data_IF_795877753332
#
_entry.id   IF_795877753332
#
_cell.length_a   1.000
_cell.length_b   1.000
_cell.length_c   1.000
_cell.angle_alpha   90.00
_cell.angle_beta   90.00
_cell.angle_gamma   90.00
#
_symmetry.space_group_name_H-M   'P 1'
#
loop_
_entity.id
_entity.type
_entity.pdbx_description
1 polymer ?
#
# COMPACT_ATOMS: atom_id res chain seq x y z
N UNK A 1 -9.88 -52.22 -19.08
CA UNK A 1 -7.94 -51.67 -19.40
C UNK A 1 -8.39 -50.22 -20.13
N UNK A 2 -7.83 -49.04 -19.58
CA UNK A 2 -8.33 -47.98 -19.91
C UNK A 2 -6.47 -47.49 -21.01
N UNK A 3 -7.11 -47.42 -22.12
CA UNK A 3 -5.76 -47.21 -23.31
C UNK A 3 -5.52 -45.86 -22.90
N UNK A 4 -4.03 -45.95 -22.63
CA UNK A 4 -2.97 -44.44 -22.36
C UNK A 4 -3.09 -43.63 -24.14
N UNK A 5 -3.71 -43.20 -24.72
CA UNK A 5 -3.53 -42.00 -25.53
C UNK A 5 -2.00 -41.53 -25.17
N UNK A 6 -1.36 -42.51 -26.46
CA UNK A 6 0.02 -41.34 -26.85
C UNK A 6 0.04 -40.13 -27.19
N UNK A 7 1.30 -39.10 -26.81
CA UNK A 7 1.59 -37.76 -27.91
C UNK A 7 1.02 -38.04 -29.15
N UNK A 8 1.09 -38.90 -29.50
CA UNK A 8 0.74 -38.48 -31.46
C UNK A 8 -0.75 -39.04 -31.49
N UNK A 9 -1.46 -39.60 -30.50
CA UNK A 9 -2.81 -39.90 -30.90
C UNK A 9 -3.74 -38.26 -30.55
N UNK A 10 -3.00 -37.58 -29.64
CA UNK A 10 -3.54 -36.10 -28.74
C UNK A 10 -3.02 -35.19 -29.96
N UNK A 11 -2.36 -35.75 -30.57
CA UNK A 11 -2.21 -34.34 -31.86
C UNK A 11 -2.76 -34.49 -33.02
N UNK A 12 -3.22 -35.51 -33.35
CA UNK A 12 -4.09 -36.05 -34.53
C UNK A 12 -5.46 -35.41 -34.22
N UNK A 13 -6.33 -35.63 -32.79
CA UNK A 13 -7.54 -34.94 -32.44
C UNK A 13 -7.12 -33.63 -32.46
N UNK A 14 -6.55 -33.33 -32.36
CA UNK A 14 -6.51 -31.42 -32.13
C UNK A 14 -6.76 -30.96 -33.14
N UNK A 15 -5.58 -31.01 -33.90
CA UNK A 15 -5.64 -30.79 -35.61
C UNK A 15 -7.19 -31.67 -36.53
N UNK A 16 -7.84 -32.47 -36.12
CA UNK A 16 -9.40 -33.22 -36.29
C UNK A 16 -10.27 -31.94 -36.08
N UNK A 17 -10.08 -31.45 -34.99
CA UNK A 17 -11.08 -30.64 -34.29
C UNK A 17 -11.36 -29.06 -35.34
N UNK A 18 -9.80 -29.02 -35.90
CA UNK A 18 -10.44 -27.75 -35.99
C UNK A 18 -9.77 -27.32 -37.87
N UNK A 19 -10.43 -28.68 -38.08
CA UNK A 19 -10.49 -27.91 -39.80
C UNK A 19 -12.08 -27.97 -40.20
N UNK A 20 -12.94 -27.47 -39.79
CA UNK A 20 -14.13 -27.34 -39.68
C UNK A 20 -15.03 -26.16 -39.53
N UNK A 21 -14.30 -25.40 -39.85
CA UNK A 21 -15.18 -24.05 -39.40
C UNK A 21 -14.29 -23.01 -40.62
N UNK A 22 -14.88 -22.56 -41.57
CA UNK A 22 -14.69 -21.86 -42.94
C UNK A 22 -15.16 -20.59 -42.47
N UNK A 23 -14.84 -19.26 -42.18
CA UNK A 23 -15.54 -18.42 -42.33
C UNK A 23 -15.84 -17.56 -43.36
N UNK A 24 -16.68 -16.93 -43.71
CA UNK A 24 -16.44 -15.90 -44.97
C UNK A 24 -15.26 -14.67 -44.41
N UNK A 25 -14.88 -14.17 -45.41
CA UNK A 25 -13.98 -13.07 -45.37
C UNK A 25 -14.50 -11.46 -45.33
N UNK A 26 -15.37 -11.22 -43.75
CA UNK A 26 -15.99 -10.11 -43.50
C UNK A 26 -14.70 -9.33 -42.92
N UNK A 27 -14.19 -7.81 -43.24
CA UNK A 27 -13.16 -6.93 -42.01
C UNK A 27 -14.35 -6.25 -40.78
N UNK A 28 -14.65 -7.70 -39.91
CA UNK A 28 -14.98 -6.84 -38.54
C UNK A 28 -13.89 -7.58 -37.30
N UNK A 29 -13.33 -6.37 -36.22
CA UNK A 29 -12.86 -6.82 -36.08
C UNK A 29 -13.51 -7.32 -34.41
N UNK A 30 -12.70 -8.42 -33.81
CA UNK A 30 -13.67 -8.73 -32.75
C UNK A 30 -14.13 -8.55 -31.59
N UNK A 31 -15.26 -7.95 -31.68
CA UNK A 31 -15.64 -7.27 -30.46
C UNK A 31 -15.46 -8.32 -29.43
N UNK A 32 -14.33 -7.64 -28.34
CA UNK A 32 -14.31 -8.96 -27.00
C UNK A 32 -15.72 -8.50 -26.70
N UNK A 33 -16.27 -9.74 -26.29
CA UNK A 33 -17.67 -10.50 -25.31
C UNK A 33 -17.41 -9.41 -24.16
N UNK A 34 -18.38 -8.55 -24.20
CA UNK A 34 -18.42 -7.19 -23.73
C UNK A 34 -18.81 -8.41 -22.10
N UNK A 35 -18.26 -8.62 -21.11
CA UNK A 35 -19.05 -9.41 -19.55
C UNK A 35 -20.46 -8.26 -19.77
N UNK A 36 -21.04 -8.92 -19.04
CA UNK A 36 -22.21 -8.18 -18.59
C UNK A 36 -21.69 -6.73 -17.79
N UNK A 37 -22.81 -5.74 -18.26
CA UNK A 37 -22.32 -4.41 -18.07
C UNK A 37 -22.37 -4.42 -16.73
N UNK A 38 -21.34 -4.25 -16.31
CA UNK A 38 -21.00 -3.85 -14.71
C UNK A 38 -21.96 -2.14 -14.21
N UNK A 39 -22.82 -2.66 -13.58
CA UNK A 39 -23.31 -1.26 -12.72
C UNK A 39 -22.68 -0.14 -12.59
N UNK A 40 -22.48 0.70 -13.15
CA UNK A 40 -21.56 2.26 -12.48
C UNK A 40 -22.53 2.28 -10.87
N UNK A 41 -21.79 1.12 -10.10
CA UNK A 41 -22.49 1.45 -8.40
C UNK A 41 -21.34 2.25 -8.03
N UNK A 42 -22.28 3.75 -7.56
CA UNK A 42 -21.33 4.68 -6.95
C UNK A 42 -20.43 4.04 -5.18
N UNK A 43 -19.73 3.78 -6.10
CA UNK A 43 -18.53 3.11 -4.86
C UNK A 43 -18.33 4.17 -3.53
N UNK A 44 -19.35 3.94 -2.73
CA UNK A 44 -19.09 4.76 -1.09
C UNK A 44 -18.25 4.46 -0.21
N UNK A 45 -16.58 4.71 -0.64
CA UNK A 45 -15.62 4.37 0.02
C UNK A 45 -15.63 5.25 1.45
N UNK A 46 -15.50 4.50 2.48
CA UNK A 46 -16.02 5.85 3.71
C UNK A 46 -14.11 6.35 3.91
N UNK A 47 -14.57 7.96 3.89
CA UNK A 47 -13.65 8.56 4.07
C UNK A 47 -13.01 9.24 5.56
N UNK A 48 -11.71 9.62 5.85
CA UNK A 48 -11.77 10.49 7.29
C UNK A 48 -11.16 11.45 6.44
N UNK A 49 -9.87 12.95 7.35
CA UNK A 49 -9.50 13.53 7.13
C UNK A 49 -8.18 12.99 7.74
N UNK A 50 -6.60 14.11 7.67
CA UNK A 50 -5.59 14.23 8.27
C UNK A 50 -5.64 15.58 8.01
N UNK A 51 -5.49 16.27 8.93
CA UNK A 51 -5.83 17.94 8.75
C UNK A 51 -6.97 18.25 7.89
N UNK A 52 -6.43 19.27 7.02
CA UNK A 52 -7.41 19.10 5.93
C UNK A 52 -7.49 18.52 4.65
N UNK A 53 -6.98 17.41 4.59
CA UNK A 53 -6.86 16.36 3.32
C UNK A 53 -7.59 15.36 3.75
N UNK A 54 -9.09 15.74 2.80
CA UNK A 54 -9.85 14.14 2.67
C UNK A 54 -9.37 13.12 1.98
N UNK A 55 -9.19 12.24 2.85
CA UNK A 55 -8.49 10.92 2.48
C UNK A 55 -9.46 9.49 2.60
N UNK A 56 -9.73 8.83 1.57
CA UNK A 56 -10.16 6.85 1.79
C UNK A 56 -9.53 6.19 2.52
N UNK A 57 -10.10 5.70 3.55
CA UNK A 57 -9.95 4.87 4.90
C UNK A 57 -9.02 3.67 3.93
N UNK A 58 -9.03 3.29 2.71
CA UNK A 58 -8.30 2.64 2.07
C UNK A 58 -7.15 3.43 1.01
N UNK A 59 -6.18 3.11 1.12
CA UNK A 59 -5.35 4.15 0.20
C UNK A 59 -3.98 2.68 -0.38
N UNK A 60 -3.76 3.32 -1.84
CA UNK A 60 -3.05 2.47 -2.14
C UNK A 60 -1.56 2.66 -2.30
N UNK A 61 -1.26 1.50 -1.88
CA UNK A 61 0.36 1.41 -1.87
C UNK A 61 1.75 1.78 -2.91
N UNK A 62 2.16 1.83 -3.02
CA UNK A 62 3.19 2.50 -4.00
C UNK A 62 4.63 0.98 -4.13
N UNK A 63 4.60 0.08 -3.30
CA UNK A 63 5.75 -1.13 -3.02
C UNK A 63 5.38 -1.65 -4.43
N UNK A 64 4.30 -2.20 -4.81
CA UNK A 64 4.79 -3.08 -5.68
C UNK A 64 5.01 -3.07 -7.07
N UNK A 65 4.41 -1.48 -7.41
CA UNK A 65 5.08 -0.55 -8.61
C UNK A 65 6.32 -0.10 -8.91
N UNK A 66 7.30 -0.12 -7.66
CA UNK A 66 8.59 -0.08 -7.69
C UNK A 66 9.83 -1.55 -7.64
N UNK A 67 8.62 -2.38 -7.19
CA UNK A 67 9.03 -3.83 -7.64
C UNK A 67 9.65 -4.17 -5.70
N UNK A 68 9.47 -3.25 -5.09
CA UNK A 68 9.51 -3.71 -3.56
C UNK A 68 8.92 -4.25 -2.93
N UNK A 69 9.08 -5.85 -3.15
CA UNK A 69 8.50 -7.07 -2.38
C UNK A 69 8.62 -6.88 -0.87
N UNK A 70 7.39 -7.17 -0.10
CA UNK A 70 8.36 -7.15 1.48
C UNK A 70 8.48 -8.63 1.64
N UNK A 71 8.33 -9.61 0.63
CA UNK A 71 8.42 -11.15 0.92
C UNK A 71 10.00 -11.24 0.68
N UNK A 72 11.03 -10.73 1.88
CA UNK A 72 12.69 -10.78 1.24
C UNK A 72 13.13 -12.35 0.91
N UNK A 73 12.46 -13.12 1.24
CA UNK A 73 13.00 -14.65 1.13
C UNK A 73 12.64 -14.84 -0.77
N UNK A 74 12.12 -14.77 -1.62
CA UNK A 74 11.23 -15.13 -2.66
C UNK A 74 11.85 -13.81 -3.26
N UNK A 75 13.46 -13.91 -4.19
CA UNK A 75 14.60 -13.37 -4.56
C UNK A 75 13.65 -13.01 -6.38
N UNK A 76 12.71 -13.83 -6.77
CA UNK A 76 12.21 -13.48 -7.97
C UNK A 76 10.93 -12.41 -8.21
N UNK A 77 10.30 -12.60 -6.77
CA UNK A 77 9.25 -11.25 -6.91
C UNK A 77 9.39 -10.62 -7.41
N UNK A 78 10.73 -9.31 -6.77
CA UNK A 78 10.46 -7.80 -7.58
C UNK A 78 10.37 -7.54 -8.95
N UNK A 79 11.67 -8.72 -9.32
CA UNK A 79 11.54 -8.80 -11.18
C UNK A 79 10.07 -9.23 -11.53
N UNK A 80 9.52 -10.22 -11.11
CA UNK A 80 8.13 -9.92 -11.70
C UNK A 80 7.27 -9.45 -11.46
N UNK A 81 7.34 -8.07 -10.22
CA UNK A 81 6.48 -7.03 -10.33
C UNK A 81 6.31 -6.18 -10.84
N UNK A 82 7.74 -5.64 -11.40
CA UNK A 82 8.57 -4.38 -11.95
C UNK A 82 7.81 -5.00 -13.39
N UNK A 83 8.13 -6.44 -14.04
CA UNK A 83 7.16 -6.86 -15.23
C UNK A 83 6.50 -6.78 -15.50
N UNK A 84 5.51 -6.59 -14.36
CA UNK A 84 3.80 -6.68 -14.41
C UNK A 84 3.09 -5.24 -14.42
N UNK A 85 3.93 -4.28 -13.02
CA UNK A 85 3.76 -2.88 -13.30
C UNK A 85 4.20 -1.65 -14.43
N UNK A 86 3.62 -2.17 -15.78
CA UNK A 86 4.03 -0.72 -16.53
C UNK A 86 3.54 0.11 -16.06
N UNK A 87 3.96 1.21 -16.84
CA UNK A 87 2.98 2.60 -17.08
C UNK A 87 1.58 2.91 -16.98
N UNK A 88 1.42 1.80 -18.45
CA UNK A 88 -0.04 1.89 -18.47
C UNK A 88 -0.61 0.57 -17.24
N UNK A 89 -0.30 -0.41 -17.03
CA UNK A 89 -0.50 -0.89 -15.61
C UNK A 89 -0.85 -0.22 -14.46
N UNK A 90 0.37 0.47 -14.33
CA UNK A 90 -0.38 1.69 -13.03
C UNK A 90 -0.71 2.79 -13.09
N UNK A 91 -0.83 3.37 -14.21
CA UNK A 91 -2.73 4.19 -14.78
C UNK A 91 -3.44 3.64 -14.13
N UNK A 92 -3.66 1.98 -14.92
CA UNK A 92 -5.20 1.26 -15.07
C UNK A 92 -5.88 1.09 -13.57
N UNK A 93 -4.09 0.87 -12.99
CA UNK A 93 -4.38 0.43 -11.15
C UNK A 93 -5.08 1.69 -10.80
N UNK A 94 -4.73 2.82 -10.38
CA UNK A 94 -5.21 3.75 -10.24
C UNK A 94 -6.57 4.75 -10.58
N UNK A 95 -6.86 4.35 -12.17
CA UNK A 95 -8.14 4.21 -12.23
C UNK A 95 -8.97 3.68 -11.61
N UNK A 96 -8.87 2.50 -11.43
CA UNK A 96 -9.69 1.29 -10.81
C UNK A 96 -9.88 2.07 -9.36
N UNK A 97 -8.93 2.38 -8.54
CA UNK A 97 -8.73 2.81 -7.24
C UNK A 97 -9.45 4.11 -7.50
N UNK A 98 -9.66 4.90 -8.24
CA UNK A 98 -10.56 6.17 -8.32
C UNK A 98 -11.98 5.88 -8.56
N UNK A 99 -12.16 4.57 -9.42
CA UNK A 99 -13.26 3.91 -9.40
C UNK A 99 -14.04 3.47 -8.42
N UNK A 100 -13.50 2.47 -7.49
CA UNK A 100 -13.64 2.56 -5.66
C UNK A 100 -13.69 3.29 -4.73
N UNK A 101 -13.53 4.48 -5.26
CA UNK A 101 -13.74 5.49 -4.48
C UNK A 101 -12.49 5.49 -3.40
N UNK A 102 -11.04 5.07 -3.78
CA UNK A 102 -10.05 5.27 -3.36
C UNK A 102 -9.15 6.31 -3.79
N UNK A 103 -9.53 7.58 -3.03
CA UNK A 103 -8.80 8.78 -3.67
C UNK A 103 -7.37 9.28 -3.25
N UNK A 104 -6.77 8.17 -2.35
CA UNK A 104 -5.25 8.25 -2.19
C UNK A 104 -4.46 6.95 -2.56
N UNK A 105 -3.25 7.68 -2.87
CA UNK A 105 -2.18 6.93 -3.18
C UNK A 105 -0.86 7.36 -2.12
N UNK A 106 -0.01 5.97 -1.78
CA UNK A 106 1.29 6.48 -1.25
C UNK A 106 2.46 6.21 -2.17
N UNK A 107 3.53 6.60 -2.61
CA UNK A 107 4.40 6.17 -3.63
C UNK A 107 5.39 7.05 -3.16
N UNK A 108 7.19 6.32 -3.48
CA UNK A 108 7.93 6.99 -3.11
C UNK A 108 8.37 7.79 -3.49
N UNK A 109 9.48 8.79 -3.41
CA UNK A 109 10.30 9.85 -4.08
C UNK A 109 11.73 8.98 -4.49
N UNK A 110 12.19 8.82 -5.86
CA UNK A 110 13.29 8.16 -6.28
C UNK A 110 13.67 6.87 -5.34
N UNK A 111 13.04 6.11 -4.93
CA UNK A 111 13.26 4.90 -3.93
C UNK A 111 14.65 4.48 -3.83
N UNK A 112 15.38 4.47 -2.97
CA UNK A 112 16.75 3.84 -3.09
C UNK A 112 16.17 2.22 -3.09
N UNK A 113 15.29 1.86 -2.73
CA UNK A 113 15.04 0.25 -2.53
C UNK A 113 14.33 0.07 -4.06
N UNK A 114 13.50 0.64 -4.88
CA UNK A 114 13.24 0.53 -5.80
C UNK A 114 14.21 -0.84 -7.12
N UNK A 115 13.73 -1.27 -7.51
CA UNK A 115 13.91 -2.73 -8.51
C UNK A 115 14.35 -2.43 -10.11
N UNK A 116 15.53 -1.26 -10.08
CA UNK A 116 15.53 -0.30 -11.19
C UNK A 116 14.99 1.11 -11.21
N UNK A 117 14.64 1.76 -11.97
CA UNK A 117 13.89 2.74 -12.05
C UNK A 117 12.38 3.08 -11.22
N UNK A 118 12.42 3.77 -10.32
CA UNK A 118 11.17 4.45 -9.63
C UNK A 118 10.25 4.96 -10.51
N UNK A 119 9.42 4.53 -10.92
CA UNK A 119 8.21 5.28 -11.76
C UNK A 119 7.70 6.04 -11.27
N UNK A 120 7.24 5.83 -9.76
CA UNK A 120 5.93 7.07 -9.53
C UNK A 120 6.19 7.79 -9.50
N UNK A 121 6.81 9.42 -9.64
CA UNK A 121 7.07 10.85 -10.09
C UNK A 121 6.17 11.12 -11.85
N UNK A 122 7.34 9.89 -12.56
CA UNK A 122 6.83 10.05 -14.02
C UNK A 122 5.40 9.28 -14.18
N UNK A 123 5.22 8.45 -13.14
CA UNK A 123 3.81 7.70 -14.14
C UNK A 123 2.59 8.56 -13.49
N UNK A 124 2.63 10.06 -12.17
CA UNK A 124 2.00 10.64 -11.60
C UNK A 124 1.83 11.24 -12.01
N UNK A 125 2.58 11.94 -12.55
CA UNK A 125 2.32 13.28 -13.76
C UNK A 125 1.36 13.42 -15.27
N UNK A 126 2.44 12.04 -15.46
CA UNK A 126 1.69 11.65 -16.82
C UNK A 126 -0.07 10.96 -16.72
N UNK A 127 -0.37 10.79 -15.59
CA UNK A 127 -1.31 10.24 -14.83
C UNK A 127 -2.47 11.19 -14.60
N UNK A 128 -1.84 12.36 -14.25
CA UNK A 128 -2.49 14.02 -13.66
C UNK A 128 -2.87 14.73 -15.02
N UNK A 129 -1.80 14.83 -15.99
CA UNK A 129 -1.69 15.68 -16.97
C UNK A 129 -1.86 15.40 -18.12
N UNK A 130 -2.30 13.83 -18.56
CA UNK A 130 -2.62 13.46 -20.07
C UNK A 130 -4.38 12.62 -19.53
N UNK A 131 -3.94 11.80 -18.71
CA UNK A 131 -5.46 11.22 -17.93
C UNK A 131 -6.38 11.70 -17.35
N UNK A 132 -5.93 12.79 -17.17
CA UNK A 132 -6.97 13.04 -16.15
C UNK A 132 -7.26 13.02 -14.60
N UNK A 133 -6.40 12.06 -13.91
CA UNK A 133 -6.28 11.49 -13.30
C UNK A 133 -6.36 12.77 -11.55
N UNK A 134 -7.12 12.24 -10.80
CA UNK A 134 -7.79 12.76 -9.07
C UNK A 134 -6.99 12.51 -8.35
N UNK A 135 -6.37 11.46 -8.51
CA UNK A 135 -5.69 10.49 -7.47
C UNK A 135 -4.70 11.30 -6.79
N UNK A 136 -4.86 11.02 -5.25
CA UNK A 136 -4.19 12.73 -4.15
C UNK A 136 -2.75 11.60 -4.22
N UNK A 137 -1.12 12.35 -3.84
CA UNK A 137 -0.13 11.47 -3.53
C UNK A 137 0.25 12.00 -2.19
N UNK A 138 0.44 11.04 -1.14
CA UNK A 138 1.36 11.57 -0.17
C UNK A 138 3.06 10.81 -0.26
N UNK A 139 3.66 11.64 -0.72
CA UNK A 139 4.83 10.88 -0.40
C UNK A 139 5.47 10.42 0.28
N UNK A 140 6.41 9.02 -0.11
CA UNK A 140 7.52 8.79 1.12
C UNK A 140 8.75 9.42 0.65
N UNK A 141 9.10 10.21 0.96
CA UNK A 141 10.43 10.44 1.45
C UNK A 141 11.50 10.15 2.03
N UNK A 142 12.83 10.42 1.79
CA UNK A 142 14.22 9.50 2.38
C UNK A 142 15.11 10.95 2.30
N UNK A 143 15.12 11.74 3.32
CA UNK A 143 16.17 12.73 4.03
C UNK A 143 17.42 12.29 4.21
N UNK A 144 18.24 12.38 4.05
CA UNK A 144 19.42 12.31 4.75
C UNK A 144 19.96 13.52 6.08
N UNK A 145 20.60 13.26 6.47
CA UNK A 145 21.55 13.89 7.70
C UNK A 145 22.30 15.37 7.20
N UNK A 146 22.67 15.34 6.05
CA UNK A 146 23.48 16.07 5.08
C UNK A 146 22.41 16.69 3.67
N UNK A 147 21.57 15.68 3.79
CA UNK A 147 20.53 16.81 2.90
C UNK A 147 19.05 16.26 3.11
N UNK A 148 18.46 16.84 4.52
CA UNK A 148 16.78 16.98 4.90
C UNK A 148 15.66 17.23 3.88
N UNK A 149 15.73 18.08 3.00
CA UNK A 149 15.16 18.46 2.36
C UNK A 149 14.82 18.23 1.05
N UNK A 150 15.86 17.56 0.51
CA UNK A 150 15.46 17.07 -1.01
C UNK A 150 14.91 16.30 -1.78
N UNK A 151 14.65 15.48 -0.81
CA UNK A 151 13.55 14.62 -1.34
C UNK A 151 11.75 14.79 -1.00
N UNK A 152 11.73 15.58 -0.19
CA UNK A 152 10.87 16.65 0.21
C UNK A 152 10.37 17.99 -0.90
N UNK A 153 11.63 18.28 -1.14
CA UNK A 153 11.21 19.44 -2.08
C UNK A 153 10.62 18.51 -3.12
N UNK A 154 11.22 18.06 -4.04
CA UNK A 154 10.75 16.95 -5.12
C UNK A 154 9.45 16.67 -4.94
N UNK A 155 9.04 16.13 -3.81
CA UNK A 155 7.36 15.50 -3.57
C UNK A 155 6.44 17.30 -3.64
N UNK A 156 7.10 18.23 -3.33
CA UNK A 156 6.25 19.39 -3.48
C UNK A 156 6.27 19.85 -4.86
N UNK A 157 7.13 20.09 -5.26
CA UNK A 157 7.50 20.32 -6.83
C UNK A 157 6.57 19.52 -7.62
N UNK A 158 5.82 17.89 -7.30
CA UNK A 158 5.06 17.36 -8.25
C UNK A 158 3.77 17.39 -7.80
N UNK A 159 3.65 18.17 -6.70
CA UNK A 159 2.20 18.13 -6.57
C UNK A 159 1.66 17.08 -5.36
N UNK A 160 2.46 16.76 -4.12
CA UNK A 160 1.96 15.74 -3.00
C UNK A 160 0.80 16.50 -2.21
N UNK A 161 0.14 16.12 -1.57
CA UNK A 161 -1.12 16.61 -0.79
C UNK A 161 0.14 16.21 0.78
N UNK A 162 1.07 15.58 1.17
CA UNK A 162 1.29 14.91 1.98
C UNK A 162 2.96 14.48 1.98
N UNK A 163 3.65 14.65 2.49
CA UNK A 163 5.10 13.55 2.82
C UNK A 163 5.32 12.93 4.15
N UNK A 164 6.01 11.85 4.12
CA UNK A 164 6.38 11.32 5.16
C UNK A 164 7.60 10.89 5.00
N UNK A 165 8.36 10.66 6.32
CA UNK A 165 9.97 10.35 6.81
C UNK A 165 9.76 8.92 6.60
N UNK A 166 10.84 7.74 5.64
CA UNK A 166 10.84 6.64 5.26
C UNK A 166 10.75 5.95 6.58
N UNK A 167 10.12 5.08 7.01
CA UNK A 167 10.35 3.87 8.30
C UNK A 167 11.67 3.51 8.47
N UNK A 168 12.22 3.22 7.75
CA UNK A 168 13.44 2.63 8.01
C UNK A 168 14.50 3.83 8.34
N UNK A 169 14.27 5.24 8.37
CA UNK A 169 14.85 5.72 8.48
C UNK A 169 14.53 6.96 10.14
N UNK A 170 13.24 6.50 9.94
CA UNK A 170 12.39 7.17 11.51
C UNK A 170 13.52 5.80 12.37
N UNK A 171 13.00 4.47 12.31
CA UNK A 171 13.52 3.91 13.37
C UNK A 171 14.97 3.95 13.22
N UNK A 172 15.66 4.33 12.23
CA UNK A 172 17.61 4.71 12.82
C UNK A 172 17.82 5.57 13.76
N UNK A 173 16.78 7.36 12.99
CA UNK A 173 17.16 8.12 13.98
C UNK A 173 16.81 8.43 15.30
N UNK A 174 15.19 7.66 15.25
CA UNK A 174 15.27 7.13 16.81
C UNK A 174 16.25 6.59 17.58
N UNK A 175 16.31 5.39 16.60
CA UNK A 175 17.47 4.66 17.62
C UNK A 175 19.09 5.03 18.32
N UNK A 176 19.42 6.11 17.28
CA UNK A 176 20.51 7.13 17.36
C UNK A 176 20.48 8.60 18.41
N UNK A 177 18.90 8.57 18.61
CA UNK A 177 18.56 9.46 19.30
C UNK A 177 18.72 10.97 18.34
N UNK A 178 18.19 11.00 17.35
CA UNK A 178 18.18 12.18 16.42
C UNK A 178 16.66 12.79 16.12
N UNK A 179 15.95 12.67 17.12
CA UNK A 179 14.78 13.19 16.90
C UNK A 179 14.46 14.43 16.32
N UNK A 180 15.63 15.14 16.49
CA UNK A 180 15.29 16.65 16.03
C UNK A 180 15.66 16.45 14.79
N UNK A 181 16.13 15.99 13.69
CA UNK A 181 16.00 15.25 12.29
C UNK A 181 14.78 15.15 11.70
N UNK A 182 14.33 14.16 12.52
CA UNK A 182 12.41 14.35 11.99
C UNK A 182 11.84 15.60 12.50
N UNK A 183 11.89 16.32 13.66
CA UNK A 183 11.15 17.21 14.19
C UNK A 183 11.49 18.63 12.51
N UNK A 184 12.88 18.88 12.19
CA UNK A 184 12.94 20.01 11.42
C UNK A 184 12.31 18.99 9.77
N UNK A 185 12.16 17.63 10.02
CA UNK A 185 11.95 17.04 8.24
C UNK A 185 10.30 18.07 8.52
N UNK A 186 9.49 17.00 9.17
CA UNK A 186 8.07 17.89 9.73
C UNK A 186 7.78 19.29 9.60
N UNK A 187 8.76 19.88 10.11
CA UNK A 187 8.54 21.46 10.11
C UNK A 187 8.67 22.11 8.90
N UNK A 188 9.67 21.52 7.70
CA UNK A 188 9.41 21.65 6.72
C UNK A 188 8.76 21.38 5.55
N UNK A 189 7.74 20.22 5.55
CA UNK A 189 6.58 19.86 5.11
C UNK A 189 5.54 20.67 5.66
N UNK A 190 5.24 20.93 6.90
CA UNK A 190 3.94 21.34 7.31
C UNK A 190 5.21 23.06 6.91
N UNK A 191 5.85 23.80 6.60
CA UNK A 191 5.96 25.27 5.88
C UNK A 191 5.26 25.29 4.79
N UNK A 192 5.33 23.77 3.38
CA UNK A 192 5.15 24.15 2.42
C UNK A 192 3.25 23.70 2.27
N UNK A 193 2.91 23.84 3.39
CA UNK A 193 1.19 23.55 3.31
C UNK A 193 0.82 22.24 3.12
N UNK A 194 2.13 21.02 3.33
CA UNK A 194 1.71 19.93 3.04
C UNK A 194 1.60 19.19 4.74
N UNK A 195 0.33 17.93 4.55
CA UNK A 195 0.49 16.61 6.19
C UNK A 195 1.71 15.95 6.36
N UNK A 196 2.52 16.44 7.36
CA UNK A 196 3.54 15.72 7.62
C UNK A 196 3.69 14.73 8.61
N UNK A 197 4.13 13.63 7.81
CA UNK A 197 3.88 12.36 8.99
C UNK A 197 5.05 11.73 9.20
N UNK A 198 5.34 10.56 9.88
CA UNK A 198 6.43 9.26 10.50
C UNK A 198 5.96 7.75 9.82
N UNK A 199 6.59 7.22 9.31
CA UNK A 199 6.62 5.89 9.17
C UNK A 199 7.52 5.11 10.10
N UNK A 200 7.17 4.41 9.90
CA UNK A 200 8.39 3.60 11.12
C UNK A 200 7.51 1.94 11.23
N UNK A 201 8.39 1.15 11.87
CA UNK A 201 8.18 -0.58 12.01
C UNK A 201 8.20 -0.98 13.88
N UNK A 202 9.31 0.19 14.43
CA UNK A 202 9.32 0.08 16.24
C UNK A 202 8.35 1.11 16.10
N UNK A 203 7.63 0.29 17.33
CA UNK A 203 6.72 1.49 18.39
C UNK A 203 8.01 2.48 18.87
N UNK A 204 8.44 2.27 19.40
CA UNK A 204 9.73 3.29 19.86
C UNK A 204 9.44 4.67 18.89
N UNK A 205 9.06 5.07 18.12
CA UNK A 205 9.15 5.71 17.10
C UNK A 205 8.04 6.61 17.29
N UNK A 206 6.84 6.38 16.99
CA UNK A 206 5.61 7.64 17.75
C UNK A 206 5.81 7.37 19.45
N UNK A 207 6.30 6.58 19.68
CA UNK A 207 6.86 6.58 21.69
C UNK A 207 7.59 7.82 21.63
N UNK A 208 8.63 8.22 20.97
CA UNK A 208 9.69 8.79 21.03
C UNK A 208 9.10 10.29 20.84
N UNK A 209 8.83 10.39 19.75
CA UNK A 209 8.03 11.84 18.75
C UNK A 209 7.18 12.42 19.47
N UNK A 210 6.16 11.71 20.39
CA UNK A 210 4.82 12.01 21.28
C UNK A 210 5.24 12.75 22.74
N UNK A 211 6.74 11.85 23.28
CA UNK A 211 7.58 12.06 24.57
C UNK A 211 8.18 13.44 24.25
N UNK A 212 8.52 13.76 22.87
CA UNK A 212 9.21 15.24 22.82
C UNK A 212 8.75 16.31 22.45
N UNK A 213 7.23 15.96 22.24
CA UNK A 213 6.14 17.34 21.52
C UNK A 213 6.22 17.17 20.44
N UNK A 214 7.21 16.59 19.67
CA UNK A 214 7.15 17.11 18.05
C UNK A 214 5.87 16.91 17.65
N UNK A 215 5.80 18.04 16.57
CA UNK A 215 4.69 18.40 15.65
C UNK A 215 4.30 17.78 13.94
N UNK A 216 4.06 16.17 14.78
CA UNK A 216 3.88 15.54 13.50
C UNK A 216 2.16 15.13 13.09
N UNK A 217 1.73 15.56 11.95
CA UNK A 217 0.19 14.97 11.91
C UNK A 217 -0.18 13.71 11.49
N UNK A 218 0.31 12.62 11.15
CA UNK A 218 0.03 11.26 11.39
C UNK A 218 1.31 10.65 11.42
N UNK A 219 0.70 9.41 11.88
CA UNK A 219 1.76 8.24 12.20
C UNK A 219 1.29 6.90 11.07
N UNK A 220 2.53 6.38 10.35
CA UNK A 220 2.69 5.31 9.65
C UNK A 220 2.88 3.94 10.11
N UNK A 221 2.34 3.25 10.94
CA UNK A 221 3.10 1.74 11.60
C UNK A 221 2.27 0.63 11.21
N UNK A 222 3.58 -0.29 11.56
CA UNK A 222 3.38 -1.87 10.81
C UNK A 222 2.22 -2.00 11.49
N UNK A 223 1.25 -3.12 10.98
CA UNK A 223 0.45 -3.64 12.29
C UNK A 223 -0.71 -4.60 11.42
N UNK A 224 0.18 -5.61 12.00
CA UNK A 224 -0.75 -7.16 11.19
C UNK A 224 -0.60 -8.09 12.94
N UNK A 225 -1.44 -9.21 12.53
CA UNK A 225 -1.84 -9.76 13.42
C UNK A 225 -0.49 -10.82 13.14
N UNK A 226 -0.14 -11.12 14.61
CA UNK A 226 0.99 -12.51 14.61
C UNK A 226 0.86 -13.99 14.51
N UNK A 227 -0.68 -14.17 14.51
CA UNK A 227 -1.18 -15.39 14.32
C UNK A 227 -1.02 -15.61 12.43
N UNK A 228 -0.42 -16.39 12.00
CA UNK A 228 -0.40 -16.80 10.56
C UNK A 228 1.51 -17.92 10.43
N UNK A 229 0.92 -18.72 9.47
CA UNK A 229 1.71 -19.91 9.05
C UNK A 229 3.18 -19.62 9.23
N UNK A 230 3.39 -18.50 8.29
CA UNK A 230 4.74 -18.15 8.65
C UNK A 230 5.23 -16.85 9.52
N UNK A 231 4.74 -16.61 10.72
CA UNK A 231 4.84 -15.75 11.78
C UNK A 231 6.30 -16.21 12.20
N UNK A 232 7.57 -15.33 12.85
CA UNK A 232 8.51 -15.76 13.49
C UNK A 232 7.63 -15.79 14.73
N UNK A 233 8.29 -17.46 15.55
CA UNK A 233 7.69 -17.38 16.98
C UNK A 233 8.43 -16.35 18.17
N UNK A 234 7.60 -16.32 19.03
CA UNK A 234 7.56 -15.27 20.28
C UNK A 234 9.22 -15.00 20.47
N UNK A 235 9.48 -16.61 20.57
CA UNK A 235 10.85 -16.80 21.00
C UNK A 235 12.08 -16.62 20.45
N UNK A 236 11.84 -16.18 19.29
CA UNK A 236 13.05 -16.03 17.97
C UNK A 236 12.61 -14.35 17.27
N UNK A 237 12.13 -13.94 17.83
CA UNK A 237 11.92 -12.42 17.57
C UNK A 237 13.18 -11.50 18.17
N UNK A 238 13.89 -10.96 17.40
CA UNK A 238 14.63 -9.93 17.99
C UNK A 238 14.36 -9.09 18.93
N UNK A 239 14.72 -8.24 19.52
CA UNK A 239 14.07 -7.26 20.48
C UNK A 239 14.14 -6.03 19.96
N UNK A 240 14.69 -5.31 19.66
CA UNK A 240 14.78 -4.40 18.80
C UNK A 240 14.94 -4.47 17.60
N UNK A 241 15.11 -5.24 16.29
CA UNK A 241 15.38 -5.09 14.95
C UNK A 241 14.02 -5.98 14.67
N UNK A 242 13.88 -6.33 12.89
CA UNK A 242 13.22 -7.12 12.18
C UNK A 242 13.85 -8.02 11.97
N UNK A 243 12.70 -9.58 12.25
CA UNK A 243 13.71 -11.05 11.57
C UNK A 243 14.20 -10.42 10.57
N UNK A 244 15.32 -10.95 10.03
CA UNK A 244 16.20 -11.41 8.96
C UNK A 244 15.63 -11.63 8.11
N UNK A 245 14.51 -12.80 7.67
CA UNK A 245 13.70 -13.13 7.12
C UNK A 245 12.68 -13.12 7.09
N UNK A 246 11.56 -13.69 6.10
CA UNK A 246 10.07 -13.44 5.89
C UNK A 246 9.75 -12.10 5.15
N UNK A 247 8.37 -12.09 5.68
CA UNK A 247 7.25 -11.18 5.71
C UNK A 247 6.55 -10.45 7.91
N UNK A 248 7.20 -11.08 8.48
CA UNK A 248 7.01 -10.29 9.19
C UNK A 248 7.50 -9.06 9.68
N UNK A 249 7.00 -8.08 9.62
CA UNK A 249 7.50 -6.55 10.28
C UNK A 249 6.45 -6.40 11.58
N UNK A 250 5.61 -6.50 11.96
CA UNK A 250 4.59 -6.14 13.27
C UNK A 250 5.43 -7.00 14.50
N UNK A 251 6.57 -7.03 15.28
CA UNK A 251 6.96 -7.91 16.14
C UNK A 251 5.91 -7.95 17.11
N UNK A 252 5.59 -6.42 17.84
CA UNK A 252 4.47 -6.38 19.34
C UNK A 252 3.12 -6.05 18.55
N UNK A 253 2.45 -6.41 18.10
CA UNK A 253 0.88 -5.89 17.72
C UNK A 253 0.14 -5.43 19.13
N UNK A 254 0.43 -6.33 19.94
CA UNK A 254 -0.49 -5.89 21.11
C UNK A 254 -0.09 -4.41 21.67
N UNK A 255 1.30 -4.36 22.01
CA UNK A 255 2.09 -2.90 22.51
C UNK A 255 1.70 -2.05 21.65
N UNK A 256 1.71 -2.25 20.14
CA UNK A 256 1.41 -1.44 19.39
C UNK A 256 -0.21 -0.72 19.38
N UNK A 257 -1.18 -1.65 19.62
CA UNK A 257 -2.38 -1.23 19.80
C UNK A 257 -2.33 -0.38 21.11
N UNK A 258 -2.06 -0.95 21.97
CA UNK A 258 -2.23 -0.22 23.50
C UNK A 258 -1.34 0.99 23.32
N UNK A 259 -0.40 1.04 22.76
CA UNK A 259 0.09 3.08 22.87
C UNK A 259 -0.96 4.00 21.69
N UNK A 260 -1.45 3.13 20.54
CA UNK A 260 -1.74 4.03 19.23
C UNK A 260 -3.68 4.64 20.18
N UNK A 261 -4.08 3.30 21.48
CA UNK A 261 -5.03 3.52 22.13
C UNK A 261 -5.20 5.31 22.49
N UNK A 262 -3.95 5.84 23.00
CA UNK A 262 -3.70 6.97 23.60
C UNK A 262 -3.71 7.75 22.60
N UNK A 263 -2.96 7.58 21.62
CA UNK A 263 -2.61 8.82 20.58
C UNK A 263 -3.87 9.51 20.14
N UNK A 264 -3.86 11.13 20.23
CA UNK A 264 -5.46 11.34 19.50
C UNK A 264 -4.64 11.98 17.91
N UNK A 265 -3.51 11.56 17.37
CA UNK A 265 -3.14 12.15 15.81
C UNK A 265 -3.78 10.73 15.03
N UNK A 266 -3.84 11.11 13.49
CA UNK A 266 -4.10 9.56 12.59
C UNK A 266 -3.37 8.60 12.43
N UNK A 267 -3.64 7.61 12.36
CA UNK A 267 -2.54 6.09 12.24
C UNK A 267 -3.04 5.51 10.62
N UNK A 268 -2.30 5.38 9.85
CA UNK A 268 -2.22 4.50 8.73
C UNK A 268 -1.82 3.23 9.25
N UNK A 269 -2.58 2.26 9.17
CA UNK A 269 -1.40 0.99 9.56
C UNK A 269 -1.19 0.33 7.75
N UNK A 270 -0.23 -0.32 7.97
CA UNK A 270 0.08 -0.53 6.69
C UNK A 270 1.36 -2.13 6.79
N UNK A 271 1.68 -2.72 5.97
CA UNK A 271 2.06 -4.02 5.50
C UNK A 271 1.20 -4.71 6.85
N UNK A 272 -0.55 -4.43 6.54
CA UNK A 272 -1.19 -5.74 7.16
C UNK A 272 -1.18 -7.05 6.67
N UNK A 273 -1.13 -7.20 5.63
CA UNK A 273 -1.29 -8.30 4.77
C UNK A 273 -0.13 -9.55 5.06
N UNK A 274 1.18 -8.97 5.69
CA UNK A 274 2.21 -9.83 5.99
C UNK A 274 2.71 -9.92 4.55
N UNK A 275 3.09 -9.20 3.83
CA UNK A 275 3.19 -9.30 2.48
C UNK A 275 2.40 -10.46 1.65
N UNK A 276 1.00 -10.53 2.24
CA UNK A 276 0.34 -12.02 1.31
C UNK A 276 -0.14 -12.76 2.30
N UNK A 277 1.39 -13.24 3.46
CA UNK A 277 0.46 -14.06 3.92
C UNK A 277 -0.58 -13.88 5.25
N UNK A 278 -1.48 -13.07 4.97
CA UNK A 278 -2.79 -12.78 5.66
C UNK A 278 -3.37 -12.49 5.34
N UNK A 279 -4.75 -13.74 4.62
CA UNK A 279 -5.84 -13.22 4.01
C UNK A 279 -6.30 -11.70 4.24
N UNK A 280 -7.00 -11.20 2.79
CA UNK A 280 -7.24 -9.39 2.76
C UNK A 280 -8.57 -9.57 4.47
N UNK A 281 -9.21 -10.22 4.50
CA UNK A 281 -10.61 -10.09 4.88
C UNK A 281 -10.14 -10.06 6.52
N UNK A 282 -8.79 -11.08 7.07
CA UNK A 282 -8.13 -10.99 7.88
C UNK A 282 -7.54 -9.77 8.73
N UNK A 283 -6.54 -9.26 7.51
CA UNK A 283 -5.96 -7.93 7.78
C UNK A 283 -6.42 -6.84 7.74
N UNK A 284 -7.41 -6.44 7.17
CA UNK A 284 -8.03 -5.33 7.09
C UNK A 284 -8.84 -5.18 8.16
N UNK A 285 -10.10 -6.49 8.56
CA UNK A 285 -10.42 -6.62 10.15
C UNK A 285 -9.38 -6.09 11.21
N UNK A 286 -8.30 -7.14 11.03
CA UNK A 286 -7.42 -7.07 12.28
C UNK A 286 -7.08 -5.36 12.82
N UNK A 287 -6.59 -4.57 11.40
CA UNK A 287 -5.74 -3.16 11.50
C UNK A 287 -7.26 -2.40 12.21
N UNK A 288 -8.68 -2.34 11.28
CA UNK A 288 -9.43 -1.37 11.63
C UNK A 288 -10.45 -2.08 12.90
N UNK A 289 -10.83 -2.73 13.50
CA UNK A 289 -11.23 -3.66 14.71
C UNK A 289 -9.80 -3.22 15.99
N UNK A 290 -9.18 -3.03 15.64
CA UNK A 290 -7.39 -2.46 16.58
C UNK A 290 -7.37 -0.59 16.58
N UNK A 291 -8.09 -0.22 16.30
CA UNK A 291 -7.61 1.28 15.95
C UNK A 291 -7.38 2.28 14.68
N UNK A 292 -6.65 1.37 13.91
CA UNK A 292 -6.11 2.24 12.43
C UNK A 292 -7.30 3.30 12.18
N UNK A 293 -6.87 3.76 11.52
CA UNK A 293 -8.08 5.14 10.76
C UNK A 293 -7.63 4.98 9.33
N UNK A 294 -6.72 4.48 8.77
CA UNK A 294 -6.68 4.20 7.53
C UNK A 294 -5.71 2.93 7.10
N UNK A 295 -5.67 2.34 6.45
CA UNK A 295 -5.16 1.23 6.06
C UNK A 295 -4.49 1.23 4.56
N UNK A 296 -2.61 1.41 4.12
CA UNK A 296 -1.67 0.90 3.36
C UNK A 296 -1.63 -0.29 2.76
N UNK A 297 -2.25 -0.02 1.23
CA UNK A 297 -2.16 -1.64 0.69
C UNK A 297 -1.59 -1.41 -0.77
N UNK A 298 -0.79 -2.40 -0.51
CA UNK A 298 -0.27 -2.31 -2.17
C UNK A 298 -1.10 -3.62 -2.98
N UNK A 299 -1.74 -3.04 -3.78
CA UNK A 299 -2.65 -4.12 -4.87
C UNK A 299 -2.24 -3.76 -6.43
N UNK A 300 -3.08 -5.18 -6.64
CA UNK A 300 -2.95 -5.01 -7.67
C UNK A 300 -4.46 -4.94 -8.41
N UNK A 301 -4.36 -4.16 -9.78
CA UNK A 301 -5.74 -4.26 -10.45
C UNK A 301 -6.49 -4.98 -9.93
N UNK A 302 -6.43 -6.29 -10.16
CA UNK A 302 -7.65 -7.41 -9.98
C UNK A 302 -8.10 -7.57 -8.56
N UNK A 303 -6.91 -7.19 -7.60
CA UNK A 303 -7.71 -6.55 -6.27
C UNK A 303 -8.12 -5.88 -5.57
N UNK A 304 -8.06 -4.52 -6.29
CA UNK A 304 -8.09 -3.33 -6.20
C UNK A 304 -9.88 -3.03 -5.64
N UNK A 305 -10.68 -3.69 -6.99
CA UNK A 305 -12.38 -3.80 -6.22
C UNK A 305 -12.97 -4.76 -4.83
N UNK A 306 -12.07 -5.57 -4.75
CA UNK A 306 -12.44 -6.91 -3.62
C UNK A 306 -11.62 -6.23 -2.66
N UNK A 307 -10.75 -5.60 -2.05
CA UNK A 307 -9.79 -4.99 -1.12
C UNK A 307 -10.92 -3.58 -0.90
N UNK A 308 -11.65 -3.26 -1.52
CA UNK A 308 -12.50 -2.02 -1.51
C UNK A 308 -13.52 -2.48 -0.87
N UNK A 309 -14.37 -2.95 -1.14
CA UNK A 309 -16.08 -4.26 -0.87
C UNK A 309 -15.26 -4.71 0.75
N UNK A 310 -14.20 -5.43 0.77
CA UNK A 310 -13.54 -5.26 2.11
C UNK A 310 -13.48 -4.15 3.15
N UNK A 311 -13.27 -3.80 2.21
CA UNK A 311 -12.46 -2.47 3.59
C UNK A 311 -14.29 -1.82 4.09
N UNK A 312 -14.97 -1.32 2.78
CA UNK A 312 -16.53 -0.57 3.47
C UNK A 312 -17.21 -1.21 4.01
N UNK A 313 -17.31 -3.20 3.82
CA UNK A 313 -17.99 -3.80 4.57
C UNK A 313 -17.59 -3.80 6.36
N UNK A 314 -16.22 -3.80 6.28
CA UNK A 314 -15.68 -3.79 7.88
C UNK A 314 -15.87 -2.21 8.33
N UNK A 315 -15.70 -1.36 7.79
CA UNK A 315 -15.88 -0.33 8.22
C UNK A 315 -17.51 0.11 8.68
N UNK A 316 -18.31 -0.59 7.97
CA UNK A 316 -19.73 -0.35 8.39
C UNK A 316 -20.56 -1.68 9.43
N UNK A 317 -19.71 -2.51 9.75
CA UNK A 317 -19.64 -3.36 10.76
C UNK A 317 -18.98 -2.73 12.03
N UNK A 318 -17.72 -1.90 11.94
CA UNK A 318 -17.06 -1.58 12.90
C UNK A 318 -18.31 -0.17 13.38
N UNK A 319 -18.66 0.47 12.51
CA UNK A 319 -19.90 1.80 12.68
C UNK A 319 -20.93 1.02 13.47
N UNK A 320 -21.26 0.19 13.31
CA UNK A 320 -22.41 -0.29 13.91
C UNK A 320 -22.54 -1.44 15.59
N UNK A 321 -21.30 -1.75 15.72
CA UNK A 321 -20.46 -2.30 16.73
C UNK A 321 -19.60 -1.20 17.71
N UNK A 322 -18.96 -0.54 17.39
CA UNK A 322 -18.33 0.57 17.79
C UNK A 322 -16.69 -0.47 17.93
N UNK A 323 -15.63 0.55 18.11
CA UNK A 323 -14.26 0.21 18.38
C UNK A 323 -13.32 0.67 19.77
N UNK A 324 -12.60 0.02 20.14
CA UNK A 324 -12.01 0.45 21.11
C UNK A 324 -11.58 1.87 21.27
N UNK A 325 -10.92 2.12 20.36
CA UNK A 325 -10.47 3.55 19.92
C UNK A 325 -11.56 4.25 18.82
N UNK A 326 -11.44 5.24 19.45
CA UNK A 326 -12.25 6.61 18.38
C UNK A 326 -11.60 6.73 17.06
N UNK A 327 -12.44 7.16 15.91
CA UNK A 327 -11.32 7.75 14.51
C UNK A 327 -11.22 8.91 14.79
N UNK A 328 -9.70 9.38 14.15
CA UNK A 328 -8.85 10.43 14.20
C UNK A 328 -8.78 11.14 13.36
N UNK A 329 -9.05 11.99 12.96
CA UNK A 329 -8.98 13.24 11.81
C UNK A 329 -8.28 14.46 12.44
#
# INVERSE_FOLDING_TARGET
MAGFLNRRGFIKRSLAASAGLTLPAGHNKPALAAGPAEQSTNFDMPMGKIRHVGISRLICGGNLIIGSAHERDLIYVASLMRHYFTDNKIIETWQLCEECGINTMIGPVNSPYAFGEDPTIRVYNRYCKEWGGQIQWIAQTYPKTYDLTGSIQMAIDNGAVGAFVHGGIGDNWVRNNRVDLLAKAFEFIKKNGLIAGCACHSIEVPIALEKAGVDVDFYMNTLHSDDYWSATPKAERPEHDLPPHDNMWCTKPEQTIEFFRGVSKPWIAFKILAAGAIQPQKGFKFAFENGADFANVGMFDFQVRHDAIITRDIIDEIKRKGRPRPWME
#
